data_IF_765557086225
#
_entry.id   IF_765557086225
#
_cell.length_a   1.000
_cell.length_b   1.000
_cell.length_c   1.000
_cell.angle_alpha   90.00
_cell.angle_beta   90.00
_cell.angle_gamma   90.00
#
_symmetry.space_group_name_H-M   'P 1'
#
loop_
_entity.id
_entity.type
_entity.pdbx_description
1 polymer ?
#
# COMPACT_ATOMS: atom_id res chain seq x y z
N UNK A 1 -13.97 28.42 -18.93
CA UNK A 1 -14.71 26.39 -18.42
C UNK A 1 -14.02 25.87 -17.65
N UNK A 2 -12.63 26.06 -17.23
CA UNK A 2 -12.46 25.85 -15.71
C UNK A 2 -13.16 26.01 -14.84
N UNK A 3 -13.77 26.99 -14.69
CA UNK A 3 -14.14 27.73 -13.41
C UNK A 3 -15.53 26.58 -13.23
N UNK A 4 -16.48 26.43 -14.18
CA UNK A 4 -17.91 25.58 -13.99
C UNK A 4 -17.54 24.05 -13.61
N UNK A 5 -16.27 23.52 -13.80
CA UNK A 5 -16.05 22.62 -12.94
C UNK A 5 -15.53 22.24 -11.55
N UNK A 6 -14.44 23.01 -11.80
CA UNK A 6 -13.90 23.40 -10.23
C UNK A 6 -15.51 23.20 -9.21
N UNK A 7 -16.38 24.75 -9.74
CA UNK A 7 -17.68 24.94 -8.67
C UNK A 7 -18.46 23.47 -8.65
N UNK A 8 -18.80 22.79 -9.82
CA UNK A 8 -19.47 21.68 -9.51
C UNK A 8 -18.61 20.45 -8.71
N UNK A 9 -17.19 20.55 -8.85
CA UNK A 9 -16.86 19.49 -7.78
C UNK A 9 -16.90 19.82 -6.50
N UNK A 10 -16.47 21.02 -6.18
CA UNK A 10 -17.02 21.82 -4.58
C UNK A 10 -18.26 21.52 -4.42
N UNK A 11 -19.62 21.40 -5.32
CA UNK A 11 -20.79 20.88 -4.98
C UNK A 11 -21.12 19.93 -4.62
N UNK A 12 -20.04 18.99 -5.08
CA UNK A 12 -20.52 17.31 -5.06
C UNK A 12 -19.50 17.24 -3.94
N UNK A 13 -18.70 17.61 -3.48
CA UNK A 13 -17.78 17.20 -2.37
C UNK A 13 -18.13 17.50 -0.90
N UNK A 14 -18.61 18.64 -1.03
CA UNK A 14 -19.61 19.48 0.11
C UNK A 14 -21.17 18.98 0.40
N UNK A 15 -21.87 18.42 -0.65
CA UNK A 15 -22.74 17.73 -0.46
C UNK A 15 -22.35 16.37 0.27
N UNK A 16 -21.47 15.66 -0.71
CA UNK A 16 -21.32 13.91 0.09
C UNK A 16 -21.21 14.23 1.60
N UNK A 17 -20.39 15.87 1.79
CA UNK A 17 -19.77 15.43 3.18
C UNK A 17 -20.68 15.93 4.42
N UNK A 18 -22.06 16.38 4.11
CA UNK A 18 -23.08 17.25 4.79
C UNK A 18 -23.69 15.95 4.87
N UNK A 19 -23.80 14.82 3.66
CA UNK A 19 -24.38 13.57 4.30
C UNK A 19 -23.87 12.54 4.77
N UNK A 20 -22.69 12.50 5.42
CA UNK A 20 -21.62 11.86 5.52
C UNK A 20 -22.01 12.12 6.98
N UNK A 21 -22.51 10.58 7.88
CA UNK A 21 -22.55 10.66 8.69
C UNK A 21 -21.79 9.92 10.13
N UNK A 22 -21.15 9.16 9.35
CA UNK A 22 -19.82 8.20 10.30
C UNK A 22 -18.48 8.91 10.28
N UNK A 23 -18.10 9.37 11.33
CA UNK A 23 -17.53 9.84 12.60
C UNK A 23 -16.05 8.86 13.05
N UNK A 24 -15.31 9.60 13.31
CA UNK A 24 -14.30 8.94 13.73
C UNK A 24 -14.67 8.25 15.26
N UNK A 25 -15.08 9.09 16.34
CA UNK A 25 -16.07 8.70 17.51
C UNK A 25 -16.60 7.17 17.07
N UNK A 26 -17.30 7.24 16.18
CA UNK A 26 -18.78 6.37 15.91
C UNK A 26 -17.80 5.13 15.57
N UNK A 27 -16.88 4.92 14.79
CA UNK A 27 -16.05 4.24 14.29
C UNK A 27 -15.19 3.33 15.46
N UNK A 28 -14.82 4.11 16.69
CA UNK A 28 -14.21 4.02 17.47
C UNK A 28 -15.09 2.62 18.66
N UNK A 29 -16.04 3.67 18.82
CA UNK A 29 -17.41 2.38 19.02
C UNK A 29 -17.68 1.18 18.71
N UNK A 30 -17.60 1.38 17.42
CA UNK A 30 -18.19 0.45 16.27
C UNK A 30 -16.48 -0.73 16.86
N UNK A 31 -15.65 -0.57 16.15
CA UNK A 31 -14.38 -1.58 16.54
C UNK A 31 -14.31 -1.70 18.41
N UNK A 32 -15.19 -0.89 19.28
CA UNK A 32 -15.44 -1.83 20.44
C UNK A 32 -15.63 -2.75 21.10
N UNK A 33 -17.00 -2.61 20.63
CA UNK A 33 -18.44 -3.23 20.09
C UNK A 33 -18.00 -4.81 19.29
N UNK A 34 -16.98 -4.98 18.41
CA UNK A 34 -16.79 -6.16 17.63
C UNK A 34 -15.88 -6.60 18.64
N UNK A 35 -14.60 -5.81 18.48
CA UNK A 35 -13.54 -6.50 18.99
C UNK A 35 -13.01 -6.35 20.70
N UNK A 36 -13.92 -5.77 21.69
CA UNK A 36 -14.05 -5.21 23.12
C UNK A 36 -14.54 -6.27 23.60
N UNK A 37 -15.63 -6.93 23.22
CA UNK A 37 -16.57 -7.75 24.05
C UNK A 37 -16.40 -9.34 23.09
N UNK A 38 -15.75 -9.87 23.03
CA UNK A 38 -15.96 -11.06 22.76
C UNK A 38 -14.49 -12.13 23.09
N UNK A 39 -14.53 -12.74 24.28
CA UNK A 39 -13.38 -13.60 25.09
C UNK A 39 -13.22 -14.66 23.22
N UNK A 40 -14.04 -15.21 22.66
CA UNK A 40 -14.01 -16.80 21.82
C UNK A 40 -13.61 -15.97 20.13
N UNK A 41 -13.09 -14.61 19.98
CA UNK A 41 -12.41 -14.20 18.70
C UNK A 41 -10.61 -14.02 19.08
N UNK A 42 -10.14 -15.52 18.77
CA UNK A 42 -8.85 -15.34 19.44
C UNK A 42 -8.25 -15.28 18.34
N UNK A 43 -8.36 -15.40 16.79
CA UNK A 43 -7.64 -15.70 15.39
C UNK A 43 -8.05 -14.63 14.45
N UNK A 44 -7.12 -13.86 14.07
CA UNK A 44 -7.48 -13.09 12.56
C UNK A 44 -8.67 -13.85 11.88
N UNK A 45 -8.64 -15.01 11.18
CA UNK A 45 -9.81 -15.46 10.31
C UNK A 45 -11.35 -15.10 11.33
N UNK A 46 -11.72 -15.52 12.75
CA UNK A 46 -12.25 -15.19 13.09
C UNK A 46 -12.63 -14.02 13.59
N UNK A 47 -11.95 -12.58 13.53
CA UNK A 47 -11.87 -11.33 13.28
C UNK A 47 -12.71 -10.71 12.33
N UNK A 48 -12.02 -11.44 11.37
CA UNK A 48 -12.32 -10.56 10.11
C UNK A 48 -13.69 -11.53 9.78
N UNK A 49 -14.14 -12.55 10.10
CA UNK A 49 -15.31 -13.32 9.72
C UNK A 49 -16.92 -12.44 10.42
N UNK A 50 -15.77 -11.97 11.76
CA UNK A 50 -17.04 -11.35 12.71
C UNK A 50 -16.90 -9.46 12.21
N UNK A 51 -15.65 -9.44 11.28
CA UNK A 51 -15.87 -7.80 10.56
C UNK A 51 -16.81 -8.03 9.78
N UNK A 52 -16.63 -8.82 8.75
CA UNK A 52 -17.77 -9.14 7.78
C UNK A 52 -19.46 -9.17 7.94
N UNK A 53 -19.57 -9.89 9.03
CA UNK A 53 -20.64 -10.33 9.54
C UNK A 53 -21.68 -9.10 10.06
N UNK A 54 -20.45 -8.57 10.76
CA UNK A 54 -20.87 -6.76 11.30
C UNK A 54 -21.51 -5.90 9.99
N UNK A 55 -20.83 -6.14 8.99
CA UNK A 55 -21.00 -4.86 7.92
C UNK A 55 -22.35 -5.55 6.81
N UNK A 56 -22.17 -6.81 7.33
CA UNK A 56 -23.71 -7.39 6.28
C UNK A 56 -25.28 -7.00 6.81
N UNK A 57 -24.77 -7.14 8.15
CA UNK A 57 -25.94 -6.71 9.32
C UNK A 57 -26.70 -5.33 9.63
N UNK A 58 -25.33 -4.44 9.40
CA UNK A 58 -25.45 -3.18 10.31
C UNK A 58 -25.06 -2.10 9.32
N UNK A 59 -26.06 -1.63 8.61
CA UNK A 59 -25.85 0.13 7.62
C UNK A 59 -25.05 0.80 8.26
N UNK A 60 -23.68 0.89 8.00
CA UNK A 60 -22.63 1.40 8.07
C UNK A 60 -22.65 3.06 8.02
N UNK A 61 -22.37 3.58 8.96
CA UNK A 61 -23.11 5.48 8.44
C UNK A 61 -21.48 5.56 8.24
N UNK A 62 -20.27 5.16 8.26
CA UNK A 62 -18.95 5.32 7.40
C UNK A 62 -19.21 4.25 6.11
N UNK A 63 -17.70 4.73 4.85
CA UNK A 63 -18.11 4.25 3.99
C UNK A 63 -16.77 2.96 4.10
N UNK A 64 -16.90 2.22 4.08
CA UNK A 64 -16.45 0.93 3.85
C UNK A 64 -16.07 0.17 2.68
N UNK A 65 -15.31 -0.35 2.57
CA UNK A 65 -13.66 -0.99 1.07
C UNK A 65 -13.39 -1.72 1.55
N UNK A 66 -13.50 -3.29 0.64
CA UNK A 66 -12.53 -4.47 0.97
C UNK A 66 -11.48 -3.76 -0.31
N UNK A 67 -10.60 -4.19 0.43
CA UNK A 67 -9.27 -3.95 -0.32
C UNK A 67 -8.18 -4.68 -0.80
N UNK A 68 -7.69 -4.64 -1.49
CA UNK A 68 -6.36 -6.23 -1.70
C UNK A 68 -5.21 -5.51 -0.24
N UNK A 69 -5.04 -6.29 0.26
CA UNK A 69 -3.50 -5.88 1.30
C UNK A 69 -2.80 -7.39 0.66
N UNK A 70 -2.09 -7.21 -0.39
CA UNK A 70 -1.44 -7.90 -0.81
C UNK A 70 0.04 -8.42 0.03
N UNK A 71 0.21 -7.85 1.23
CA UNK A 71 1.57 -7.52 1.66
C UNK A 71 2.22 -8.87 2.30
N UNK A 72 2.83 -9.25 1.82
CA UNK A 72 3.84 -10.49 2.44
C UNK A 72 5.26 -9.95 2.62
N UNK A 73 5.80 -11.23 3.39
CA UNK A 73 7.34 -10.99 3.40
C UNK A 73 8.06 -11.86 2.71
N UNK A 74 7.53 -12.59 2.48
CA UNK A 74 7.88 -14.00 1.68
C UNK A 74 7.95 -13.49 -0.19
N UNK A 75 9.46 -13.98 -0.52
CA UNK A 75 9.37 -13.75 -2.05
C UNK A 75 9.92 -14.96 -2.65
N UNK A 76 8.67 -15.69 -2.92
CA UNK A 76 9.03 -16.62 -4.29
C UNK A 76 10.15 -16.17 -4.73
N UNK A 77 11.01 -17.38 -4.94
CA UNK A 77 11.94 -17.14 -6.26
C UNK A 77 12.23 -18.32 -7.09
N UNK A 78 11.91 -18.17 -8.41
CA UNK A 78 11.37 -19.03 -9.45
C UNK A 78 12.60 -19.13 -10.54
N UNK A 79 12.96 -19.85 -10.57
CA UNK A 79 13.66 -20.36 -11.73
C UNK A 79 12.91 -20.77 -13.01
N UNK A 80 12.91 -20.20 -14.38
CA UNK A 80 12.13 -20.07 -15.81
C UNK A 80 13.08 -20.80 -16.43
N UNK A 81 12.69 -21.72 -17.03
CA UNK A 81 13.29 -22.71 -18.17
C UNK A 81 12.35 -22.65 -19.60
N UNK A 82 13.28 -22.33 -20.86
CA UNK A 82 12.16 -22.27 -21.95
C UNK A 82 12.78 -23.23 -22.83
N UNK A 83 13.98 -24.18 -21.91
CA UNK A 83 14.14 -25.46 -22.99
C UNK A 83 12.88 -26.57 -23.14
N UNK A 84 12.66 -27.04 -24.36
CA UNK A 84 11.77 -27.95 -24.91
C UNK A 84 12.26 -28.98 -23.70
N UNK A 85 11.26 -29.85 -23.21
CA UNK A 85 11.25 -30.88 -22.05
C UNK A 85 11.66 -32.14 -22.56
N UNK A 86 12.74 -32.22 -23.16
CA UNK A 86 13.31 -33.51 -24.16
C UNK A 86 14.89 -33.96 -22.88
N UNK A 87 15.07 -33.44 -21.99
CA UNK A 87 15.67 -34.38 -21.22
C UNK A 87 14.70 -34.93 -19.90
N UNK A 88 15.30 -36.23 -19.58
CA UNK A 88 14.25 -37.18 -18.93
C UNK A 88 14.72 -36.91 -17.58
N UNK A 89 13.86 -35.91 -17.25
CA UNK A 89 14.02 -35.21 -15.74
C UNK A 89 13.73 -36.80 -14.69
N UNK A 90 14.41 -36.88 -13.83
CA UNK A 90 13.82 -38.02 -13.22
C UNK A 90 12.34 -38.15 -12.19
N UNK A 91 11.89 -39.24 -12.08
CA UNK A 91 10.67 -38.71 -11.44
C UNK A 91 10.59 -38.17 -10.20
N UNK A 92 11.77 -38.26 -9.48
CA UNK A 92 12.25 -37.78 -8.31
C UNK A 92 12.18 -35.77 -8.52
N UNK A 93 12.47 -35.62 -8.92
CA UNK A 93 13.04 -34.66 -9.74
C UNK A 93 11.25 -33.65 -10.13
N UNK A 94 10.82 -34.53 -11.26
CA UNK A 94 9.23 -34.06 -11.94
C UNK A 94 8.56 -34.01 -10.76
N UNK A 95 8.41 -34.66 -9.59
CA UNK A 95 7.76 -34.79 -8.33
C UNK A 95 8.00 -33.54 -7.60
N UNK A 96 9.37 -33.28 -7.31
CA UNK A 96 9.93 -31.91 -7.00
C UNK A 96 9.11 -30.38 -7.00
N UNK A 97 9.73 -30.32 -8.61
CA UNK A 97 9.44 -29.03 -9.27
C UNK A 97 7.73 -29.26 -9.14
N UNK A 98 6.35 -30.48 -9.41
CA UNK A 98 5.15 -30.11 -9.30
C UNK A 98 4.81 -29.83 -7.47
N UNK A 99 5.40 -30.30 -6.71
CA UNK A 99 5.47 -29.70 -5.37
C UNK A 99 5.70 -28.52 -5.16
N UNK A 100 6.78 -28.22 -5.83
CA UNK A 100 7.35 -26.23 -5.76
C UNK A 100 6.50 -25.67 -6.14
N UNK A 101 5.62 -25.98 -7.80
CA UNK A 101 5.29 -25.30 -7.92
C UNK A 101 3.69 -25.06 -7.13
N UNK A 102 3.12 -26.40 -6.65
CA UNK A 102 1.68 -26.35 -6.06
C UNK A 102 2.06 -25.66 -4.64
N UNK A 103 3.26 -25.28 -4.05
CA UNK A 103 3.72 -24.49 -2.94
C UNK A 103 3.30 -23.40 -3.12
N UNK A 104 4.23 -23.12 -4.37
CA UNK A 104 4.17 -21.54 -4.86
C UNK A 104 2.61 -21.00 -5.33
N UNK A 105 1.69 -21.76 -6.14
CA UNK A 105 0.17 -21.88 -6.39
C UNK A 105 -0.19 -21.27 -5.31
N UNK A 106 -0.22 -21.87 -4.34
CA UNK A 106 -1.44 -21.95 -3.03
C UNK A 106 -0.76 -20.68 -2.26
N UNK A 107 0.81 -20.63 -2.58
CA UNK A 107 1.20 -19.11 -1.67
C UNK A 107 0.69 -17.98 -2.27
N UNK A 108 0.93 -17.65 -3.84
CA UNK A 108 0.45 -16.82 -4.72
C UNK A 108 -1.18 -16.48 -4.62
N UNK A 109 -2.04 -17.56 -4.80
CA UNK A 109 -3.33 -17.58 -3.89
C UNK A 109 -3.38 -17.24 -2.61
N UNK A 110 -2.67 -17.60 -1.71
CA UNK A 110 -3.01 -17.02 -0.06
C UNK A 110 -2.79 -15.36 -0.14
N UNK A 111 -1.66 -14.69 -1.23
CA UNK A 111 -0.87 -13.57 -1.59
C UNK A 111 -2.35 -12.70 -2.16
N UNK A 112 -2.76 -12.97 -3.16
CA UNK A 112 -3.49 -12.32 -3.97
C UNK A 112 -5.08 -12.81 -3.54
N UNK A 113 -5.51 -12.97 -2.76
CA UNK A 113 -6.78 -13.23 -1.96
C UNK A 113 -6.91 -12.84 -0.61
N UNK A 114 -6.23 -12.48 0.28
CA UNK A 114 -5.76 -11.35 1.58
C UNK A 114 -6.33 -10.36 0.93
N UNK A 115 -7.28 -9.72 1.93
CA UNK A 115 -8.04 -8.43 1.45
C UNK A 115 -8.32 -7.91 2.90
N UNK A 116 -8.45 -6.50 3.17
CA UNK A 116 -8.23 -5.87 4.46
C UNK A 116 -10.08 -4.79 4.21
N UNK A 117 -10.21 -4.51 5.33
CA UNK A 117 -11.53 -3.56 5.08
C UNK A 117 -10.86 -2.45 5.23
N UNK A 118 -11.29 -1.04 4.16
CA UNK A 118 -10.32 0.14 4.76
C UNK A 118 -11.83 0.80 5.56
N UNK A 119 -11.86 1.62 6.40
CA UNK A 119 -13.14 2.51 6.57
C UNK A 119 -12.98 4.10 6.45
N UNK A 120 -13.46 4.58 6.42
CA UNK A 120 -13.53 6.37 5.66
C UNK A 120 -14.09 7.19 6.58
N UNK A 121 -13.96 7.98 7.53
CA UNK A 121 -14.49 8.48 8.09
C UNK A 121 -14.12 9.81 8.72
N UNK A 122 -15.61 10.70 9.09
CA UNK A 122 -14.87 12.24 9.17
C UNK A 122 -14.42 12.08 9.97
N UNK A 123 -13.32 13.25 10.17
CA UNK A 123 -12.84 14.01 11.59
C UNK A 123 -13.67 14.41 12.78
N UNK A 124 -14.06 14.00 13.95
CA UNK A 124 -14.95 14.69 14.15
C UNK A 124 -13.94 15.81 15.66
N UNK A 125 -12.61 15.60 15.75
CA UNK A 125 -11.63 16.38 15.58
C UNK A 125 -11.64 17.40 15.68
N UNK A 126 -11.23 18.97 16.50
CA UNK A 126 -10.77 20.06 15.62
C UNK A 126 -9.85 20.46 15.18
N UNK A 127 -8.78 19.63 15.29
CA UNK A 127 -7.61 19.36 14.81
C UNK A 127 -7.46 17.79 14.45
N UNK A 128 -6.89 17.57 12.28
CA UNK A 128 -7.21 18.94 11.51
C UNK A 128 -8.57 18.97 10.85
N UNK A 129 -8.92 19.94 11.22
CA UNK A 129 -10.30 20.05 10.65
C UNK A 129 -10.28 19.62 9.09
N UNK A 130 -11.44 19.49 8.42
CA UNK A 130 -11.66 19.72 7.16
C UNK A 130 -10.88 18.39 6.46
N UNK A 131 -10.99 16.97 7.10
CA UNK A 131 -10.45 16.36 6.66
C UNK A 131 -11.29 14.44 6.79
N UNK A 132 -11.27 13.64 6.07
CA UNK A 132 -11.67 12.34 6.33
C UNK A 132 -10.03 11.41 6.64
N UNK A 133 -10.50 10.54 7.49
CA UNK A 133 -9.80 9.61 7.71
C UNK A 133 -9.56 8.39 7.82
N UNK A 134 -8.91 7.76 7.06
CA UNK A 134 -8.83 6.22 6.41
C UNK A 134 -8.11 5.19 7.61
N UNK A 135 -9.16 4.47 8.02
CA UNK A 135 -8.92 4.04 9.11
C UNK A 135 -8.92 2.17 8.48
N UNK A 136 -7.93 1.00 9.37
CA UNK A 136 -7.90 -0.29 8.64
C UNK A 136 -7.80 -1.00 10.10
N UNK A 137 -8.67 -1.65 9.84
CA UNK A 137 -8.63 -2.74 11.44
C UNK A 137 -7.21 -3.61 11.40
N UNK A 138 -7.12 -3.60 12.58
CA UNK A 138 -5.80 -4.17 12.91
C UNK A 138 -6.37 -5.45 13.45
N UNK A 139 -6.70 -6.21 13.00
CA UNK A 139 -6.67 -8.20 13.12
C UNK A 139 -5.82 -8.48 13.67
N UNK A 140 -4.71 -8.31 13.23
CA UNK A 140 -3.58 -9.18 13.74
C UNK A 140 -3.36 -8.47 15.25
N UNK A 141 -3.58 -8.09 16.12
CA UNK A 141 -3.26 -7.60 17.49
C UNK A 141 -3.39 -9.11 18.48
N UNK A 142 -2.07 -9.32 19.30
CA UNK A 142 -2.36 -10.06 20.48
C UNK A 142 -3.37 -10.08 21.73
N UNK A 143 -3.79 -8.12 22.19
CA UNK A 143 -4.65 -8.08 23.10
C UNK A 143 -5.37 -7.05 22.54
N UNK A 144 -6.29 -7.05 23.59
CA UNK A 144 -7.88 -5.86 23.24
C UNK A 144 -7.01 -4.40 23.30
N UNK A 145 -6.38 -4.36 23.75
CA UNK A 145 -5.53 -3.12 23.57
C UNK A 145 -4.72 -2.51 22.28
N UNK A 146 -4.27 -3.33 21.70
CA UNK A 146 -3.42 -3.51 20.51
C UNK A 146 -4.83 -3.90 19.66
N UNK A 147 -5.90 -4.37 19.37
CA UNK A 147 -6.93 -4.37 18.40
C UNK A 147 -7.41 -3.49 18.40
N UNK A 148 -8.17 -2.28 19.45
CA UNK A 148 -8.61 -1.38 19.73
C UNK A 148 -7.67 0.08 19.59
N UNK A 149 -6.61 -0.13 18.82
CA UNK A 149 -5.40 0.83 18.78
C UNK A 149 -5.43 1.11 17.42
N UNK A 150 -6.86 1.11 16.88
CA UNK A 150 -6.49 2.11 15.54
C UNK A 150 -6.74 3.33 15.28
N UNK A 151 -5.43 3.33 14.51
CA UNK A 151 -4.79 4.82 14.05
C UNK A 151 -5.44 5.34 12.34
N UNK A 152 -5.27 6.38 12.24
CA UNK A 152 -5.13 6.85 10.45
C UNK A 152 -4.63 6.20 10.07
N UNK A 153 -4.26 5.90 8.45
CA UNK A 153 -3.29 4.99 7.98
C UNK A 153 -2.76 6.31 6.97
N UNK A 154 -3.78 7.29 6.48
CA UNK A 154 -3.70 8.06 5.88
C UNK A 154 -4.91 9.02 6.10
N UNK A 155 -4.92 10.82 6.37
CA UNK A 155 -5.68 12.13 6.03
C UNK A 155 -6.38 12.33 4.44
N UNK A 156 -7.41 12.34 4.38
CA UNK A 156 -7.61 12.96 2.87
C UNK A 156 -7.94 14.24 3.13
N UNK A 157 -7.28 15.65 2.90
CA UNK A 157 -7.88 16.83 2.73
C UNK A 157 -9.47 16.88 1.48
N UNK A 158 -10.25 17.44 1.91
CA UNK A 158 -11.25 18.03 0.73
C UNK A 158 -11.33 18.11 -0.65
N UNK A 159 -10.06 19.38 -0.29
CA UNK A 159 -8.93 19.79 -1.40
C UNK A 159 -8.75 18.86 -2.53
N UNK A 160 -8.07 17.28 -1.61
CA UNK A 160 -7.87 16.29 -2.94
C UNK A 160 -8.88 15.79 -3.50
N UNK A 161 -10.14 15.41 -2.66
CA UNK A 161 -11.61 15.03 -3.72
C UNK A 161 -12.04 16.20 -4.77
N UNK A 162 -11.85 17.32 -4.13
CA UNK A 162 -12.75 17.85 -5.37
C UNK A 162 -11.95 17.81 -6.25
N UNK A 163 -10.10 17.55 -6.19
CA UNK A 163 -9.37 17.34 -7.73
C UNK A 163 -9.84 16.52 -8.20
N UNK A 164 -10.07 15.40 -7.81
CA UNK A 164 -10.50 13.84 -8.25
C UNK A 164 -11.99 13.93 -8.88
N UNK A 165 -12.68 14.56 -8.37
CA UNK A 165 -14.05 14.73 -8.66
C UNK A 165 -14.04 15.42 -9.94
N UNK A 166 -13.22 16.58 -9.97
CA UNK A 166 -12.96 17.45 -11.29
C UNK A 166 -12.55 16.89 -12.29
N UNK A 167 -11.39 16.48 -11.98
CA UNK A 167 -10.68 15.49 -13.43
C UNK A 167 -10.90 14.68 -13.86
N UNK A 168 -10.97 13.56 -12.81
CA UNK A 168 -12.13 12.27 -13.48
C UNK A 168 -13.27 12.27 -14.25
N UNK A 169 -14.15 13.43 -13.42
CA UNK A 169 -15.47 13.79 -13.61
C UNK A 169 -16.68 12.84 -12.99
N UNK A 170 -16.20 12.23 -11.85
CA UNK A 170 -16.92 11.36 -10.82
C UNK A 170 -18.41 11.80 -10.14
N UNK A 171 -19.41 11.59 -9.71
CA UNK A 171 -20.06 12.53 -9.74
C UNK A 171 -20.58 12.53 -8.26
N UNK A 172 -19.80 11.15 -7.44
CA UNK A 172 -19.50 11.16 -5.66
C UNK A 172 -18.24 11.01 -4.88
N UNK A 173 -18.33 11.51 -4.03
CA UNK A 173 -17.62 11.21 -2.99
C UNK A 173 -16.74 10.09 -2.86
N UNK A 174 -17.67 9.01 -2.84
CA UNK A 174 -17.27 7.87 -3.11
C UNK A 174 -16.43 7.36 -4.50
N UNK A 175 -16.66 7.89 -5.07
CA UNK A 175 -16.06 7.26 -6.11
C UNK A 175 -14.89 7.76 -6.27
N UNK A 176 -14.56 9.01 -5.48
CA UNK A 176 -13.28 9.60 -5.23
C UNK A 176 -12.36 8.95 -4.80
N UNK A 177 -13.20 8.50 -3.49
CA UNK A 177 -12.49 7.74 -2.27
C UNK A 177 -12.00 5.95 -2.80
N UNK A 178 -12.94 5.58 -4.07
CA UNK A 178 -12.53 4.30 -4.13
C UNK A 178 -11.11 4.29 -5.12
N UNK A 179 -11.00 5.53 -5.86
CA UNK A 179 -9.31 6.02 -6.28
C UNK A 179 -8.49 5.70 -5.60
N UNK A 180 -8.40 6.85 -4.57
CA UNK A 180 -7.56 6.64 -3.43
C UNK A 180 -7.21 5.39 -2.59
N UNK A 181 -8.21 4.55 -2.31
CA UNK A 181 -8.14 3.68 -1.22
C UNK A 181 -7.17 2.38 -1.52
N UNK A 182 -7.15 1.92 -2.70
CA UNK A 182 -6.21 0.97 -3.26
C UNK A 182 -4.61 1.31 -2.89
N UNK A 183 -4.53 2.88 -3.32
CA UNK A 183 -3.16 3.22 -3.16
C UNK A 183 -2.58 3.20 -1.70
N UNK A 184 -3.72 3.36 -0.78
CA UNK A 184 -3.02 3.93 0.95
C UNK A 184 -2.42 2.77 1.63
N UNK A 185 -2.73 1.55 1.67
CA UNK A 185 -2.97 0.19 1.82
C UNK A 185 -0.95 -0.29 1.90
N UNK A 186 -0.55 -0.28 1.18
CA UNK A 186 0.99 0.12 1.05
C UNK A 186 1.70 1.06 2.20
N UNK A 187 0.67 1.85 3.19
CA UNK A 187 1.42 3.42 4.22
C UNK A 187 2.05 2.29 5.45
N UNK A 188 1.17 1.06 5.46
CA UNK A 188 1.01 -0.02 6.96
C UNK A 188 2.68 -0.23 6.94
N UNK A 189 3.43 -0.63 5.84
CA UNK A 189 4.53 -1.97 5.38
C UNK A 189 5.73 -0.08 5.25
N UNK A 190 5.25 0.89 5.22
CA UNK A 190 6.14 2.17 4.54
C UNK A 190 6.71 2.31 6.47
N UNK A 191 6.32 2.11 7.51
CA UNK A 191 6.51 2.57 8.63
C UNK A 191 8.26 2.09 9.08
N UNK A 192 8.12 0.72 8.88
CA UNK A 192 9.17 0.17 9.47
C UNK A 192 10.42 1.46 8.73
N UNK A 193 10.27 1.34 7.30
CA UNK A 193 11.46 1.81 6.75
C UNK A 193 11.83 3.37 7.37
N UNK A 194 10.71 3.92 7.53
CA UNK A 194 10.84 5.68 8.10
C UNK A 194 11.66 5.59 8.96
N UNK A 195 11.06 4.68 10.27
CA UNK A 195 12.09 4.42 11.60
C UNK A 195 13.29 4.30 11.23
N UNK A 196 13.51 3.93 10.74
CA UNK A 196 15.09 3.61 11.08
C UNK A 196 16.07 4.11 9.54
N UNK A 197 15.69 5.14 8.69
CA UNK A 197 16.22 5.43 7.67
C UNK A 197 16.91 7.01 8.13
N UNK A 198 17.59 7.34 7.52
CA UNK A 198 18.78 8.18 8.33
C UNK A 198 18.13 9.43 8.14
N UNK A 199 17.64 10.81 9.33
CA UNK A 199 16.61 11.79 9.28
C UNK A 199 17.29 12.89 8.29
N UNK A 200 18.51 12.77 7.85
CA UNK A 200 18.40 13.61 6.67
C UNK A 200 17.88 13.20 5.85
N UNK A 201 17.35 12.52 5.36
CA UNK A 201 16.76 11.97 3.98
C UNK A 201 15.22 12.69 3.78
N UNK A 202 14.49 13.18 5.00
CA UNK A 202 13.24 13.79 5.01
C UNK A 202 12.82 14.65 6.40
N UNK A 203 14.08 15.35 6.62
CA UNK A 203 13.28 16.65 7.61
C UNK A 203 12.67 16.68 8.73
N UNK A 204 12.55 18.18 9.41
CA UNK A 204 11.07 18.12 9.93
C UNK A 204 9.74 18.18 8.86
N UNK A 205 9.98 18.10 7.93
CA UNK A 205 9.38 18.47 6.77
C UNK A 205 7.78 16.76 6.67
N UNK A 206 8.42 15.73 6.88
CA UNK A 206 7.98 14.69 6.35
C UNK A 206 8.61 14.48 4.97
N UNK A 207 8.82 13.02 4.46
CA UNK A 207 9.08 12.56 3.42
C UNK A 207 7.66 12.63 2.31
N UNK A 208 7.90 13.15 1.27
CA UNK A 208 7.08 13.32 -0.11
C UNK A 208 6.78 12.05 -0.70
N UNK A 209 6.14 11.16 -0.87
CA UNK A 209 5.98 10.14 -1.99
C UNK A 209 4.80 10.03 -2.68
N UNK A 210 5.23 9.54 -4.43
CA UNK A 210 4.15 9.37 -4.99
C UNK A 210 3.25 7.89 -4.97
N UNK A 211 1.88 7.73 -4.93
CA UNK A 211 2.10 6.22 -4.40
C UNK A 211 1.30 6.21 -5.93
N UNK A 212 0.87 5.10 -6.72
CA UNK A 212 0.43 4.90 -7.75
C UNK A 212 -1.31 4.54 -7.71
N UNK A 213 -2.21 5.44 -8.46
CA UNK A 213 -3.65 4.93 -8.19
C UNK A 213 -4.11 3.94 -9.43
N UNK A 214 -5.13 4.13 -10.10
CA UNK A 214 -5.69 3.23 -11.06
C UNK A 214 -5.54 4.18 -12.37
N UNK A 215 -5.88 6.12 -12.01
CA UNK A 215 -5.66 6.67 -12.97
C UNK A 215 -5.11 7.65 -12.81
N UNK A 216 -3.85 7.97 -12.16
CA UNK A 216 -2.64 8.91 -11.71
C UNK A 216 -2.21 8.32 -10.53
N UNK A 217 -1.80 9.19 -9.51
CA UNK A 217 -0.72 9.35 -8.17
C UNK A 217 -1.28 9.91 -6.93
N UNK A 218 -1.47 9.40 -6.00
CA UNK A 218 -1.28 10.50 -4.79
C UNK A 218 -0.07 10.90 -4.60
N UNK A 219 0.08 12.04 -3.91
CA UNK A 219 1.16 12.91 -3.66
C UNK A 219 1.17 12.68 -2.13
N UNK A 220 1.70 11.89 -1.52
CA UNK A 220 1.86 11.98 0.04
C UNK A 220 2.75 12.49 0.92
N UNK A 221 2.17 12.99 2.13
CA UNK A 221 3.49 13.58 3.32
C UNK A 221 3.51 12.28 4.38
N UNK A 222 4.69 11.64 4.53
CA UNK A 222 4.59 11.02 5.52
C UNK A 222 5.84 11.77 7.08
N UNK A 223 5.35 11.40 7.73
CA UNK A 223 5.98 11.25 9.00
C UNK A 223 5.80 10.44 10.14
N UNK A 224 6.72 10.15 11.08
CA UNK A 224 7.00 9.27 11.81
C UNK A 224 6.72 10.00 12.87
N UNK A 225 5.54 9.82 13.93
CA UNK A 225 5.35 10.26 15.05
C UNK A 225 5.56 9.17 16.17
N UNK A 226 6.28 9.65 17.45
CA UNK A 226 6.09 8.62 18.67
C UNK A 226 4.63 8.57 19.01
N UNK A 227 4.51 6.73 18.69
CA UNK A 227 3.18 6.07 19.17
C UNK A 227 3.17 6.71 20.74
N UNK A 228 1.65 6.24 21.59
CA UNK A 228 1.47 6.66 22.57
C UNK A 228 2.39 5.11 23.53
N UNK A 229 2.70 4.44 22.35
CA UNK A 229 2.98 2.81 23.27
C UNK A 229 4.46 2.83 22.72
N UNK A 230 5.25 3.83 22.49
CA UNK A 230 6.81 3.66 22.04
C UNK A 230 7.13 3.18 20.63
N UNK A 231 6.33 2.59 20.05
CA UNK A 231 6.60 2.00 19.04
C UNK A 231 6.43 3.31 17.46
N UNK A 232 7.23 3.66 16.64
CA UNK A 232 6.74 4.55 15.92
C UNK A 232 5.61 4.52 15.05
N UNK A 233 4.83 5.21 14.63
CA UNK A 233 3.47 5.43 14.20
C UNK A 233 3.70 6.08 12.63
N UNK A 234 3.35 5.81 11.88
CA UNK A 234 3.77 6.46 10.66
C UNK A 234 2.39 7.50 10.46
N UNK A 235 2.37 8.59 10.21
CA UNK A 235 1.39 9.70 10.45
C UNK A 235 1.14 10.40 8.35
N UNK A 236 0.21 9.78 7.58
CA UNK A 236 0.05 10.44 6.11
C UNK A 236 -0.83 11.51 6.22
N UNK A 237 -0.52 12.10 5.77
CA UNK A 237 -1.41 13.62 4.94
C UNK A 237 -1.47 13.46 3.67
N UNK A 238 -2.80 12.90 2.69
CA UNK A 238 -2.54 13.01 1.10
C UNK A 238 -2.37 14.30 0.98
N UNK A 239 -1.67 14.99 0.27
CA UNK A 239 -1.54 15.98 -0.37
C UNK A 239 -2.08 16.69 -1.33
N UNK A 240 -2.16 15.53 -2.60
CA UNK A 240 -2.68 15.95 -3.32
C UNK A 240 -3.10 14.60 -4.53
N UNK A 241 -4.07 14.94 -5.75
CA UNK A 241 -3.86 13.59 -6.19
C UNK A 241 -3.64 14.15 -8.05
N UNK A 242 -2.49 13.99 -8.91
CA UNK A 242 -2.31 13.92 -10.31
C UNK A 242 -2.95 12.82 -11.35
N UNK A 243 -3.70 13.39 -12.10
CA UNK A 243 -4.22 12.39 -13.16
C UNK A 243 -2.88 12.16 -14.24
N UNK A 244 -2.50 11.12 -14.33
CA UNK A 244 -2.10 10.38 -15.60
C UNK A 244 -1.71 11.15 -16.94
N UNK A 245 -2.77 12.16 -17.10
CA UNK A 245 -3.20 12.89 -18.47
C UNK A 245 -2.06 13.82 -18.05
N UNK A 246 -1.88 14.19 -16.88
CA UNK A 246 -0.67 15.13 -16.47
C UNK A 246 0.54 15.09 -16.03
N UNK A 247 0.90 13.42 -16.80
CA UNK A 247 2.09 13.31 -16.26
C UNK A 247 3.00 13.75 -17.77
N UNK A 248 4.55 14.05 -17.94
CA UNK A 248 5.35 13.96 -18.73
C UNK A 248 5.52 12.43 -19.60
N UNK A 249 5.69 12.00 -20.60
CA UNK A 249 6.41 10.66 -21.00
C UNK A 249 7.54 10.09 -19.96
N UNK A 250 8.41 10.98 -19.35
CA UNK A 250 9.25 10.37 -18.63
C UNK A 250 9.36 10.16 -17.10
N UNK A 251 7.40 11.10 -16.70
CA UNK A 251 6.84 10.97 -15.45
C UNK A 251 5.72 9.85 -15.23
N UNK A 252 5.77 8.16 -15.83
CA UNK A 252 5.43 7.81 -15.22
C UNK A 252 5.63 7.05 -13.97
N UNK A 253 4.33 7.10 -13.30
CA UNK A 253 4.17 6.05 -11.69
C UNK A 253 3.50 4.57 -12.57
N UNK A 254 4.20 3.58 -12.69
CA UNK A 254 3.67 1.88 -12.62
C UNK A 254 3.82 1.63 -11.18
N UNK A 255 2.32 0.95 -11.11
CA UNK A 255 2.37 0.09 -9.99
C UNK A 255 3.37 -0.65 -9.96
N UNK A 256 4.18 -2.01 -11.07
CA UNK A 256 5.37 -2.55 -10.85
C UNK A 256 6.89 -1.83 -10.44
N UNK A 257 7.22 -0.64 -10.72
CA UNK A 257 8.02 0.92 -9.98
C UNK A 257 7.53 0.43 -8.73
N UNK A 258 6.61 0.94 -8.19
CA UNK A 258 5.46 0.88 -6.97
C UNK A 258 6.23 -0.11 -5.75
N UNK A 259 5.99 -1.50 -6.73
CA UNK A 259 6.13 -2.66 -5.41
C UNK A 259 7.74 -2.60 -5.42
N UNK A 260 8.79 -2.56 -6.28
CA UNK A 260 9.64 -3.00 -6.32
C UNK A 260 10.66 -2.15 -5.47
N UNK A 261 10.55 -0.60 -5.49
CA UNK A 261 11.49 -0.06 -4.49
C UNK A 261 11.28 -0.30 -2.94
N UNK A 262 9.51 -0.40 -2.69
CA UNK A 262 9.22 -0.48 -1.50
C UNK A 262 9.53 -1.87 -1.24
N UNK A 263 9.50 -2.48 -1.76
CA UNK A 263 10.12 -4.29 -1.39
C UNK A 263 11.56 -3.85 -1.40
N UNK A 264 12.48 -3.40 -2.13
CA UNK A 264 13.74 -3.11 -1.65
C UNK A 264 14.00 -2.21 0.06
N UNK A 265 13.28 -1.12 0.05
CA UNK A 265 13.02 -0.37 1.18
C UNK A 265 12.60 -0.97 2.35
N UNK A 266 11.82 -1.60 2.13
CA UNK A 266 11.55 -2.68 2.89
C UNK A 266 12.42 -3.90 3.84
N UNK A 267 13.53 -3.86 2.62
CA UNK A 267 14.23 -5.33 2.68
C UNK A 267 15.57 -4.64 3.37
N UNK A 268 15.75 -3.88 3.19
CA UNK A 268 16.71 -2.70 3.50
C UNK A 268 16.78 -2.18 5.48
N UNK A 269 15.85 -2.35 5.19
CA UNK A 269 14.92 -1.62 7.29
C UNK A 269 14.85 -3.16 7.80
N UNK A 270 15.58 -4.17 7.80
CA UNK A 270 15.34 -5.15 8.24
C UNK A 270 16.60 -4.88 9.28
N UNK A 271 16.75 -5.09 10.60
CA UNK A 271 17.49 -5.54 11.56
C UNK A 271 18.41 -6.78 10.84
N UNK A 272 18.14 -7.52 10.38
CA UNK A 272 19.37 -8.91 9.82
C UNK A 272 19.60 -8.78 8.27
N UNK A 273 19.51 -7.61 8.21
CA UNK A 273 19.89 -7.38 6.62
C UNK A 273 20.87 -8.11 5.95
N UNK A 274 21.69 -8.43 6.46
CA UNK A 274 23.26 -8.72 6.48
C UNK A 274 22.83 -10.46 6.37
N UNK A 275 22.66 -11.22 7.39
CA UNK A 275 22.05 -12.36 6.73
C UNK A 275 21.22 -12.81 6.07
N UNK A 276 20.04 -12.16 6.10
CA UNK A 276 18.81 -12.11 4.78
C UNK A 276 19.38 -12.03 3.42
N UNK A 277 20.39 -11.44 3.04
CA UNK A 277 20.65 -10.76 2.05
C UNK A 277 21.76 -11.89 1.44
N UNK A 278 22.65 -12.24 2.39
CA UNK A 278 23.21 -13.33 2.54
C UNK A 278 22.54 -15.14 1.70
N UNK A 279 21.72 -14.58 2.37
CA UNK A 279 20.33 -16.08 2.45
C UNK A 279 19.84 -16.05 1.23
N UNK A 280 19.68 -14.98 0.87
CA UNK A 280 18.84 -14.25 -0.77
C UNK A 280 19.79 -14.45 -1.89
N UNK A 281 20.95 -14.08 -1.56
CA UNK A 281 22.24 -14.53 -2.54
C UNK A 281 22.34 -16.06 -3.10
N UNK A 282 22.70 -16.79 -2.00
CA UNK A 282 22.60 -17.95 -1.73
C UNK A 282 21.32 -19.06 -2.87
N UNK A 283 20.59 -18.01 -2.16
CA UNK A 283 19.04 -19.03 -2.91
C UNK A 283 18.67 -19.12 -4.38
N UNK A 284 19.39 -17.59 -5.27
CA UNK A 284 19.28 -17.35 -6.51
C UNK A 284 20.38 -17.80 -7.20
N UNK A 285 21.45 -17.91 -6.32
CA UNK A 285 22.77 -18.92 -6.83
C UNK A 285 22.88 -20.32 -6.96
N UNK A 286 21.91 -21.16 -6.37
CA UNK A 286 21.31 -22.13 -5.76
C UNK A 286 20.32 -22.67 -7.33
N UNK A 287 19.23 -21.68 -7.46
CA UNK A 287 18.29 -21.83 -8.84
C UNK A 287 18.76 -21.69 -9.65
N UNK A 288 19.87 -20.77 -10.52
CA UNK A 288 21.18 -20.05 -11.28
C UNK A 288 22.07 -21.19 -11.61
N UNK A 289 22.59 -22.27 -10.34
CA UNK A 289 23.29 -23.10 -10.70
C UNK A 289 22.77 -24.46 -11.29
N UNK A 290 21.17 -24.48 -11.09
CA UNK A 290 20.36 -25.95 -12.01
C UNK A 290 19.86 -26.00 -13.46
N UNK A 291 20.62 -27.03 -13.68
CA UNK A 291 20.53 -27.15 -15.33
C UNK A 291 18.90 -26.70 -15.53
N UNK A 292 19.19 -26.31 -16.96
CA UNK A 292 18.07 -25.79 -17.67
C UNK A 292 17.46 -24.57 -17.28
N UNK A 293 17.79 -23.79 -16.49
CA UNK A 293 16.96 -22.54 -15.65
C UNK A 293 18.27 -21.09 -16.68
N UNK A 294 17.60 -20.68 -17.22
CA UNK A 294 17.83 -19.78 -18.13
C UNK A 294 17.30 -18.00 -17.70
N UNK A 295 16.36 -17.96 -16.82
CA UNK A 295 16.33 -16.70 -15.71
C UNK A 295 15.27 -16.66 -14.69
N UNK A 296 15.89 -16.18 -13.46
CA UNK A 296 15.49 -16.17 -12.08
C UNK A 296 15.14 -15.04 -12.00
N UNK A 297 13.92 -15.15 -11.52
CA UNK A 297 12.66 -14.72 -10.70
C UNK A 297 11.88 -14.21 -9.60
N UNK A 298 11.69 -13.20 -8.98
CA UNK A 298 11.44 -12.78 -7.62
C UNK A 298 10.33 -12.72 -8.03
N UNK A 299 9.01 -12.86 -7.33
CA UNK A 299 7.77 -13.05 -7.19
C UNK A 299 7.75 -11.78 -6.01
N UNK A 300 6.93 -10.42 -6.10
CA UNK A 300 6.64 -9.22 -5.37
C UNK A 300 5.68 -9.13 -5.38
N UNK A 301 4.58 -9.67 -3.98
CA UNK A 301 3.04 -8.94 -4.54
C UNK A 301 2.43 -9.58 -5.70
N UNK A 302 2.82 -11.33 -6.65
CA UNK A 302 1.96 -11.27 -7.95
C UNK A 302 2.55 -10.33 -8.89
N UNK A 303 3.85 -9.96 -9.06
CA UNK A 303 4.84 -9.63 -9.74
C UNK A 303 5.39 -10.33 -9.89
N UNK A 304 6.33 -10.24 -11.46
CA UNK A 304 7.61 -11.32 -11.13
C UNK A 304 8.95 -10.08 -11.43
N UNK A 305 9.69 -9.95 -11.11
CA UNK A 305 10.63 -9.25 -10.82
C UNK A 305 12.69 -10.18 -11.29
N UNK A 306 13.44 -9.61 -12.32
CA UNK A 306 14.50 -10.15 -12.37
C UNK A 306 15.15 -10.32 -10.90
N UNK A 307 15.58 -11.49 -10.77
CA UNK A 307 15.58 -11.45 -8.84
C UNK A 307 17.42 -10.93 -8.73
N UNK A 308 18.64 -10.81 -10.29
CA UNK A 308 19.40 -10.36 -10.20
C UNK A 308 19.39 -8.69 -9.89
N UNK A 309 18.74 -8.28 -10.72
CA UNK A 309 18.16 -6.41 -10.36
C UNK A 309 17.73 -6.52 -8.42
N UNK A 310 16.89 -7.07 -8.29
CA UNK A 310 16.84 -6.80 -6.81
C UNK A 310 17.96 -6.89 -6.30
N UNK A 311 18.52 -8.01 -6.31
CA UNK A 311 19.85 -8.62 -5.28
C UNK A 311 20.81 -7.21 -5.40
N UNK A 312 20.84 -6.63 -6.70
CA UNK A 312 21.81 -5.45 -7.24
C UNK A 312 20.84 -4.08 -6.24
N UNK A 313 20.12 -3.89 -6.59
CA UNK A 313 19.45 -2.51 -5.45
C UNK A 313 19.27 -2.67 -3.92
N UNK A 314 19.27 -4.62 -3.17
CA UNK A 314 19.56 -4.26 -2.21
C UNK A 314 21.02 -3.91 -2.09
N UNK A 315 22.26 -4.56 -2.81
CA UNK A 315 23.73 -4.96 -2.25
C UNK A 315 24.07 -3.25 -2.56
N UNK A 316 23.91 -2.37 -3.14
CA UNK A 316 23.71 -0.90 -3.08
C UNK A 316 23.21 0.09 -1.80
N UNK A 317 22.88 -1.08 -0.68
CA UNK A 317 22.61 -0.60 0.37
C UNK A 317 21.69 1.16 0.90
N UNK A 318 21.38 1.79 -0.55
CA UNK A 318 20.56 3.10 -0.97
C UNK A 318 19.05 2.84 -0.77
N UNK A 319 18.25 3.90 0.23
CA UNK A 319 16.66 3.64 -0.14
C UNK A 319 16.58 4.14 -1.05
N UNK A 320 15.62 4.07 -1.95
CA UNK A 320 14.84 4.39 -3.45
C UNK A 320 13.70 5.16 -2.89
N UNK A 321 13.75 6.80 -3.83
CA UNK A 321 12.81 7.44 -3.31
C UNK A 321 11.38 7.56 -4.49
N UNK A 322 10.27 7.34 -4.10
CA UNK A 322 9.22 7.67 -4.68
C UNK A 322 8.91 9.50 -4.98
N UNK A 323 9.68 10.00 -6.26
CA UNK A 323 9.81 11.35 -6.10
C UNK A 323 9.29 11.02 -7.80
N UNK A 324 8.31 11.33 -8.15
CA UNK A 324 7.52 12.04 -9.31
C UNK A 324 8.32 13.76 -9.41
N UNK A 325 9.81 13.24 -10.93
CA UNK A 325 10.32 14.99 -10.54
C UNK A 325 9.39 15.58 -11.40
N UNK A 326 8.76 17.04 -11.36
CA UNK A 326 7.78 17.73 -12.24
C UNK A 326 9.27 18.44 -12.39
N UNK A 327 9.70 18.45 -13.86
CA UNK A 327 10.28 19.42 -14.68
C UNK A 327 9.61 20.55 -14.60
N UNK A 328 9.75 21.45 -14.14
CA UNK A 328 9.34 23.12 -14.22
C UNK A 328 9.47 23.45 -16.10
N UNK A 329 8.90 23.26 -16.57
CA UNK A 329 9.59 23.77 -18.20
C UNK A 329 9.85 24.76 -18.16
N UNK A 330 11.23 25.30 -18.40
CA UNK A 330 12.01 25.97 -17.93
C UNK A 330 11.04 27.58 -18.90
N UNK A 331 11.11 28.75 -17.77
CA UNK A 331 10.33 29.66 -18.46
C UNK A 331 10.44 30.29 -19.90
N UNK A 332 9.93 30.06 -21.12
CA UNK A 332 9.86 29.99 -22.47
C UNK A 332 10.94 31.73 -22.27
N UNK A 333 12.18 31.26 -22.66
CA UNK A 333 12.71 32.74 -22.51
C UNK A 333 12.10 33.97 -23.59
N UNK A 334 11.60 34.80 -22.81
CA UNK A 334 10.92 35.71 -23.55
C UNK A 334 12.43 36.84 -24.76
N UNK A 335 12.56 36.26 -25.59
CA UNK A 335 13.32 37.10 -26.30
C UNK A 335 12.79 38.68 -26.54
N UNK A 336 13.34 39.49 -25.97
CA UNK A 336 13.20 40.54 -26.11
C UNK A 336 13.21 41.62 -27.47
#
# INVERSE_FOLDING_TARGET
MTNEKEVKAKTIVAQGLRDWRGTYTAFQEFAAQLLGSRKRITTVDKREDALRKALKTRKSDFFVQEVAFNFSRSMPIEGISNAPDDTPSSKAQQQRSAENEHKLNRHLHQVNTRRTHAFVVKNDSPTPANVLLVMIFKTHGTNTRELLSNHSVATISFHCLERIVERLGVETIEAAIKEILPALVWLESSGSELAVRPPYSFAAGGMKRHIPTPNGALLLTTTVAPSYYGKPQQDCTLVTWIHEKQFKKSQRVTRREFIFTHMVNYWLSDPNRTASLEGLRNDILAIESSHGVEEVTINLHGERFPAREFLAALEKGEYLDYVIDFERDAPAKRTA
#
